data_IF_492851530459
#
_entry.id   IF_492851530459
#
_cell.length_a   1.000
_cell.length_b   1.000
_cell.length_c   1.000
_cell.angle_alpha   90.00
_cell.angle_beta   90.00
_cell.angle_gamma   90.00
#
_symmetry.space_group_name_H-M   'P 1'
#
loop_
_entity.id
_entity.type
_entity.pdbx_description
1 polymer ?
#
# COMPACT_ATOMS: atom_id res chain seq x y z
N UNK A 1 -24.61 13.72 -2.52
CA UNK A 1 -24.15 13.08 -2.72
C UNK A 1 -23.26 12.76 -1.44
N UNK A 2 -23.04 11.64 -1.19
CA UNK A 2 -22.23 11.58 0.11
C UNK A 2 -20.61 11.56 -0.35
N UNK A 3 -20.14 11.65 0.54
CA UNK A 3 -18.59 11.32 0.14
C UNK A 3 -18.21 10.19 0.23
N UNK A 4 -17.34 9.88 -0.67
CA UNK A 4 -16.58 8.47 -1.17
C UNK A 4 -15.93 7.90 -0.57
N UNK A 5 -15.62 6.67 0.16
CA UNK A 5 -14.91 6.33 1.09
C UNK A 5 -13.74 5.20 0.20
N UNK A 6 -13.02 6.10 -0.19
CA UNK A 6 -11.79 5.65 -1.00
C UNK A 6 -11.02 4.48 -0.35
N UNK A 7 -11.03 4.79 0.93
CA UNK A 7 -10.10 3.56 1.58
C UNK A 7 -10.68 2.08 1.57
N UNK A 8 -11.75 2.11 0.70
CA UNK A 8 -12.85 0.78 0.91
C UNK A 8 -13.04 1.11 -0.85
N UNK A 9 -13.94 1.35 -1.51
CA UNK A 9 -13.67 1.51 -2.80
C UNK A 9 -12.26 1.90 -3.68
N UNK A 10 -11.90 0.66 -4.06
CA UNK A 10 -10.50 1.07 -5.14
C UNK A 10 -11.24 1.53 -7.08
N UNK A 11 -12.25 1.51 -7.34
CA UNK A 11 -12.74 2.30 -8.28
C UNK A 11 -12.66 4.03 -7.97
N UNK A 12 -12.84 4.63 -9.40
CA UNK A 12 -12.99 5.71 -9.51
C UNK A 12 -14.04 6.50 -9.95
N UNK A 13 -14.87 7.42 -9.17
CA UNK A 13 -16.28 7.90 -10.36
C UNK A 13 -16.37 8.56 -11.62
N UNK A 14 -17.51 8.11 -12.45
CA UNK A 14 -17.11 8.21 -13.81
C UNK A 14 -18.04 9.61 -13.91
N UNK A 15 -18.23 9.91 -12.59
CA UNK A 15 -19.93 11.19 -12.81
C UNK A 15 -19.03 12.54 -13.37
N UNK A 16 -17.64 12.40 -13.60
CA UNK A 16 -16.89 13.84 -13.61
C UNK A 16 -17.24 13.90 -15.62
N UNK A 17 -17.18 12.22 -16.38
CA UNK A 17 -17.30 12.19 -17.32
C UNK A 17 -18.67 12.91 -18.10
N UNK A 18 -19.33 12.61 -17.11
CA UNK A 18 -20.89 12.42 -17.34
C UNK A 18 -21.22 13.85 -17.34
N UNK A 19 -20.53 14.60 -16.64
CA UNK A 19 -20.64 16.80 -16.64
C UNK A 19 -20.02 16.92 -17.85
N UNK A 20 -18.86 16.61 -18.44
CA UNK A 20 -18.51 16.61 -19.47
C UNK A 20 -16.80 17.14 -19.13
N UNK A 21 -16.52 16.40 -17.87
CA UNK A 21 -15.14 17.01 -17.52
C UNK A 21 -14.28 15.93 -17.10
N UNK A 22 -12.97 15.78 -16.79
CA UNK A 22 -11.79 15.01 -17.15
C UNK A 22 -11.93 15.14 -15.35
N UNK A 23 -11.68 13.65 -14.90
CA UNK A 23 -11.17 14.17 -13.60
C UNK A 23 -9.75 13.96 -13.00
N UNK A 24 -9.47 15.06 -12.41
CA UNK A 24 -8.14 14.80 -11.49
C UNK A 24 -7.51 13.58 -11.40
N UNK A 25 -6.53 12.72 -12.17
CA UNK A 25 -6.21 11.27 -11.52
C UNK A 25 -6.76 10.21 -11.84
N UNK A 26 -6.86 10.34 -13.16
CA UNK A 26 -7.70 9.39 -13.86
C UNK A 26 -6.23 8.32 -13.99
N UNK A 27 -6.47 7.15 -14.38
CA UNK A 27 -6.12 5.56 -14.05
C UNK A 27 -5.61 5.59 -15.03
N UNK A 28 -3.90 5.19 -14.87
CA UNK A 28 -2.86 5.38 -15.99
C UNK A 28 -3.11 3.73 -16.65
N UNK A 29 -3.53 3.07 -15.73
CA UNK A 29 -3.27 1.58 -16.21
C UNK A 29 -5.10 0.43 -15.54
N UNK A 30 -5.42 -0.22 -16.05
CA UNK A 30 -6.18 -0.89 -15.83
C UNK A 30 -5.63 -2.40 -15.43
N UNK A 31 -6.75 -3.30 -14.51
CA UNK A 31 -5.95 -4.73 -13.62
C UNK A 31 -7.04 -5.65 -14.14
N UNK A 32 -6.80 -7.03 -14.50
CA UNK A 32 -8.04 -7.81 -14.60
C UNK A 32 -6.97 -8.77 -13.98
N UNK A 33 -7.89 -10.13 -12.99
CA UNK A 33 -7.45 -10.90 -12.01
C UNK A 33 -8.30 -12.34 -13.17
N UNK A 34 -7.71 -13.50 -13.34
CA UNK A 34 -8.14 -14.86 -13.45
C UNK A 34 -7.05 -15.88 -12.82
N UNK A 35 -8.28 -16.57 -11.65
CA UNK A 35 -8.03 -17.62 -10.84
C UNK A 35 -8.71 -18.51 -11.40
N UNK A 36 -7.75 -19.87 -11.84
CA UNK A 36 -8.36 -21.10 -12.53
C UNK A 36 -8.08 -22.19 -11.66
N UNK A 37 -7.95 -21.81 -10.30
CA UNK A 37 -7.26 -22.98 -9.43
C UNK A 37 -8.03 -24.03 -8.72
N UNK A 38 -9.78 -23.64 -8.85
CA UNK A 38 -10.74 -24.69 -9.45
C UNK A 38 -11.33 -25.57 -10.78
N UNK A 39 -10.39 -25.21 -12.08
CA UNK A 39 -10.73 -25.90 -12.98
C UNK A 39 -9.92 -26.91 -13.28
N UNK A 40 -10.49 -28.14 -13.83
CA UNK A 40 -9.10 -29.11 -14.39
C UNK A 40 -8.14 -28.69 -15.10
N UNK A 41 -7.85 -28.32 -15.37
CA UNK A 41 -6.87 -26.99 -16.41
C UNK A 41 -5.74 -27.27 -15.97
N UNK A 42 -5.94 -26.67 -14.45
CA UNK A 42 -4.75 -26.78 -13.44
C UNK A 42 -3.55 -27.78 -13.92
N UNK A 43 -4.44 -29.06 -13.54
CA UNK A 43 -3.79 -30.23 -13.48
C UNK A 43 -3.29 -31.02 -14.96
N UNK A 44 -3.62 -30.34 -15.50
CA UNK A 44 -3.29 -30.84 -17.22
C UNK A 44 -1.89 -29.77 -17.38
N UNK A 45 -1.65 -29.05 -16.45
CA UNK A 45 -0.84 -27.57 -16.57
C UNK A 45 0.42 -28.21 -15.56
N UNK A 46 0.28 -29.26 -15.19
CA UNK A 46 0.93 -29.67 -13.45
C UNK A 46 1.26 -28.26 -12.56
N UNK A 47 0.70 -28.07 -11.92
CA UNK A 47 0.39 -26.45 -11.17
C UNK A 47 -0.51 -27.11 -10.43
N UNK A 48 -0.03 -25.94 -9.09
CA UNK A 48 -0.73 -26.02 -7.88
C UNK A 48 -1.82 -25.03 -7.72
N UNK A 49 -2.47 -24.76 -6.73
CA UNK A 49 -4.04 -24.01 -6.95
C UNK A 49 -2.94 -22.98 -6.40
N UNK A 50 -2.30 -22.51 -6.07
CA UNK A 50 -0.99 -21.41 -5.74
C UNK A 50 -1.04 -20.33 -7.16
N UNK A 51 -0.24 -21.81 -7.92
CA UNK A 51 0.49 -21.29 -9.39
C UNK A 51 -0.99 -21.03 -10.70
N UNK A 52 -2.25 -21.21 -10.14
CA UNK A 52 -3.31 -21.45 -11.17
C UNK A 52 -3.65 -19.76 -11.19
N UNK A 53 -3.11 -19.01 -11.10
CA UNK A 53 -3.69 -17.33 -11.46
C UNK A 53 -2.87 -16.62 -12.71
N UNK A 54 -3.48 -15.70 -13.41
CA UNK A 54 -2.85 -14.96 -14.13
C UNK A 54 -3.39 -13.25 -13.79
N UNK A 55 -2.53 -12.78 -13.79
CA UNK A 55 -2.28 -10.71 -13.67
C UNK A 55 -2.37 -10.21 -15.23
N UNK A 56 -3.48 -9.46 -15.77
CA UNK A 56 -3.27 -8.93 -16.75
C UNK A 56 -2.97 -7.19 -16.00
N UNK A 57 -2.10 -6.43 -17.09
CA UNK A 57 -2.18 -5.13 -16.76
C UNK A 57 -1.70 -4.46 -18.17
N UNK A 58 -3.21 -3.21 -18.60
CA UNK A 58 -2.86 -2.68 -19.63
C UNK A 58 -3.08 -1.04 -19.42
N UNK A 59 -1.81 -0.46 -20.08
CA UNK A 59 -2.00 0.74 -20.22
C UNK A 59 -2.65 1.65 -21.17
N UNK A 60 -3.47 1.50 -21.65
CA UNK A 60 -3.94 2.04 -22.54
C UNK A 60 -2.93 2.13 -24.44
N UNK A 61 -2.32 1.05 -24.26
CA UNK A 61 -1.77 0.60 -25.49
C UNK A 61 -0.93 -0.55 -25.36
N UNK A 62 -0.23 -1.02 -24.63
CA UNK A 62 0.37 -2.45 -24.46
C UNK A 62 -0.39 -3.51 -23.35
N UNK A 63 -0.85 -4.51 -23.48
CA UNK A 63 -1.71 -5.72 -23.07
C UNK A 63 -0.45 -6.89 -22.30
N UNK A 64 -0.05 -6.79 -21.12
CA UNK A 64 0.59 -7.73 -20.54
C UNK A 64 -0.28 -9.07 -19.79
N UNK A 65 0.10 -10.32 -19.79
CA UNK A 65 -0.36 -11.10 -19.14
C UNK A 65 0.97 -12.13 -18.41
N UNK A 66 0.57 -11.77 -16.81
CA UNK A 66 1.56 -12.59 -16.14
C UNK A 66 1.02 -13.78 -15.97
N UNK A 67 1.91 -15.20 -15.65
CA UNK A 67 1.25 -16.02 -14.83
C UNK A 67 2.28 -16.66 -13.92
N UNK A 68 1.23 -16.52 -12.57
CA UNK A 68 1.95 -16.71 -11.17
C UNK A 68 2.35 -18.11 -11.37
N UNK A 69 2.07 -19.20 -12.21
CA UNK A 69 2.73 -20.34 -12.71
C UNK A 69 4.36 -20.70 -13.35
N UNK A 70 4.57 -19.37 -13.83
CA UNK A 70 6.16 -19.55 -14.18
C UNK A 70 6.34 -19.42 -15.36
N UNK A 71 5.02 -19.68 -16.49
CA UNK A 71 5.16 -19.57 -18.38
C UNK A 71 5.76 -17.90 -18.57
N UNK A 72 6.34 -18.35 -19.73
CA UNK A 72 6.45 -16.72 -20.52
C UNK A 72 5.40 -16.01 -20.45
N UNK A 73 5.19 -14.52 -20.16
CA UNK A 73 4.54 -13.71 -19.73
C UNK A 73 3.73 -13.32 -21.71
N UNK A 74 2.43 -12.96 -21.58
CA UNK A 74 1.70 -12.50 -23.02
C UNK A 74 2.06 -11.22 -23.22
N UNK A 75 2.44 -10.54 -24.09
CA UNK A 75 2.28 -9.17 -24.76
C UNK A 75 2.11 -8.48 -25.90
N UNK A 76 0.70 -8.09 -25.87
CA UNK A 76 0.39 -7.21 -27.13
C UNK A 76 0.56 -5.90 -27.01
N UNK A 77 1.11 -5.23 -28.65
CA UNK A 77 0.79 -3.63 -28.99
C UNK A 77 -0.56 -3.86 -29.45
N UNK A 78 -1.74 -3.18 -28.38
CA UNK A 78 -2.99 -2.78 -29.26
C UNK A 78 -2.87 -1.84 -30.09
N UNK A 79 -1.97 -0.71 -30.10
CA UNK A 79 -1.85 0.07 -31.32
C UNK A 79 -1.92 -0.46 -33.03
N UNK A 80 -0.56 -1.81 -32.80
CA UNK A 80 -0.65 -2.21 -33.91
C UNK A 80 -1.70 -3.57 -34.13
N UNK A 81 -1.72 -3.90 -33.13
CA UNK A 81 -2.04 -5.62 -33.69
C UNK A 81 -3.20 -5.03 -32.24
N UNK A 82 -5.00 -4.02 -32.60
CA UNK A 82 -5.77 -4.74 -31.68
C UNK A 82 -7.11 -5.91 -31.62
N UNK A 83 -6.33 -7.13 -32.32
CA UNK A 83 -6.96 -8.30 -32.48
C UNK A 83 -5.94 -9.25 -31.48
N UNK A 84 -4.81 -8.73 -30.92
CA UNK A 84 -3.67 -9.55 -29.95
C UNK A 84 -3.47 -10.77 -30.49
N UNK A 85 -3.41 -10.68 -32.18
CA UNK A 85 -3.21 -12.26 -32.70
C UNK A 85 -1.10 -12.22 -32.70
N UNK A 86 -0.68 -11.35 -32.13
CA UNK A 86 0.76 -11.18 -31.99
C UNK A 86 1.82 -11.19 -30.64
N UNK A 87 1.73 -12.21 -29.85
CA UNK A 87 2.79 -12.31 -28.97
C UNK A 87 3.77 -11.55 -29.07
N UNK A 88 4.08 -11.12 -28.30
CA UNK A 88 5.76 -10.15 -28.19
C UNK A 88 6.63 -10.41 -27.02
N UNK A 89 5.74 -11.27 -25.95
CA UNK A 89 6.26 -11.64 -24.69
C UNK A 89 7.58 -12.19 -24.41
N UNK A 90 8.30 -12.83 -25.63
CA UNK A 90 9.35 -13.43 -25.81
C UNK A 90 10.06 -12.70 -26.14
N UNK A 91 9.85 -12.04 -26.71
CA UNK A 91 10.69 -11.15 -27.60
C UNK A 91 11.62 -10.39 -26.87
N UNK A 92 13.08 -10.47 -26.74
CA UNK A 92 13.53 -9.57 -26.67
C UNK A 92 13.84 -7.97 -26.72
N UNK A 93 13.51 -7.48 -27.95
CA UNK A 93 13.08 -5.96 -28.38
C UNK A 93 12.34 -5.23 -27.17
N UNK A 94 11.09 -6.09 -27.02
CA UNK A 94 10.07 -5.85 -26.09
C UNK A 94 10.37 -5.79 -24.70
N UNK A 95 11.80 -5.99 -23.97
CA UNK A 95 12.06 -5.97 -22.73
C UNK A 95 11.85 -4.61 -21.70
N UNK A 96 12.11 -3.94 -22.20
CA UNK A 96 11.75 -2.64 -21.35
C UNK A 96 10.13 -2.14 -21.49
N UNK A 97 9.09 -2.29 -22.48
CA UNK A 97 7.81 -2.56 -22.31
C UNK A 97 7.58 -3.37 -21.20
N UNK A 98 7.96 -4.40 -20.67
CA UNK A 98 7.44 -5.53 -20.22
C UNK A 98 8.18 -4.98 -18.97
N UNK A 99 9.42 -4.38 -19.02
CA UNK A 99 9.45 -4.47 -17.48
C UNK A 99 8.74 -3.22 -16.90
N UNK A 100 8.25 -2.35 -17.55
CA UNK A 100 7.33 -0.47 -17.31
C UNK A 100 6.28 -1.41 -16.87
N UNK A 101 5.86 -2.15 -17.73
CA UNK A 101 4.48 -3.27 -17.57
C UNK A 101 4.34 -3.80 -15.83
N UNK A 102 5.38 -4.94 -16.03
CA UNK A 102 5.66 -5.21 -13.95
C UNK A 102 5.53 -4.14 -13.37
N UNK A 103 6.31 -2.76 -13.48
CA UNK A 103 6.59 -2.29 -12.70
C UNK A 103 4.89 -1.59 -12.20
N UNK A 104 4.01 -1.31 -12.94
CA UNK A 104 2.51 -0.85 -13.24
C UNK A 104 2.04 -2.37 -12.30
N UNK A 105 2.12 -3.18 -12.81
CA UNK A 105 1.62 -4.73 -11.57
C UNK A 105 1.98 -5.07 -10.26
N UNK A 106 3.45 -4.08 -10.08
CA UNK A 106 4.36 -4.37 -8.61
C UNK A 106 3.37 -3.46 -8.17
N UNK A 107 2.98 -1.58 -9.11
CA UNK A 107 3.02 -0.93 -7.80
C UNK A 107 1.11 -1.16 -7.51
N UNK A 108 0.54 -1.95 -8.09
CA UNK A 108 -0.65 -2.18 -8.09
C UNK A 108 -0.89 -3.47 -7.00
N UNK A 109 -0.28 -3.95 -6.66
CA UNK A 109 0.12 -5.20 -5.78
C UNK A 109 0.69 -4.76 -4.74
N UNK A 110 1.39 -3.91 -4.21
CA UNK A 110 1.25 -3.29 -2.73
C UNK A 110 0.71 -2.31 -2.42
N UNK A 111 -0.53 -2.33 -2.79
CA UNK A 111 -1.50 -0.89 -2.55
C UNK A 111 -2.00 -1.47 -1.69
N UNK A 112 -2.17 -0.37 -0.53
CA UNK A 112 -2.90 -0.41 0.65
C UNK A 112 -4.26 -0.76 0.77
N UNK A 113 -4.84 -2.27 0.27
CA UNK A 113 -6.33 -2.30 -0.11
C UNK A 113 -7.12 -2.96 1.12
N UNK A 114 -5.86 -3.14 2.13
CA UNK A 114 -6.75 -3.67 3.43
C UNK A 114 -6.58 -2.88 4.49
N UNK A 115 -6.64 -1.75 4.42
CA UNK A 115 -6.90 -0.43 5.64
C UNK A 115 -8.49 0.29 5.16
N UNK A 116 -9.21 -1.16 5.57
CA UNK A 116 -10.68 -0.37 4.92
C UNK A 116 -11.37 -0.26 6.70
N UNK A 117 -10.83 0.24 7.64
CA UNK A 117 -11.20 0.18 8.59
C UNK A 117 -11.44 1.59 9.48
N UNK A 118 -10.89 2.19 8.56
CA UNK A 118 -10.16 4.16 8.81
C UNK A 118 -9.70 4.45 7.61
N UNK A 119 -10.68 6.06 7.52
CA UNK A 119 -10.10 6.68 6.38
C UNK A 119 -9.03 7.40 7.05
N UNK A 120 -8.10 8.28 5.69
CA UNK A 120 -7.56 9.01 5.83
C UNK A 120 -7.70 10.05 6.62
N UNK A 121 -9.08 10.38 6.85
CA UNK A 121 -9.37 11.91 7.32
C UNK A 121 -9.49 11.70 8.87
N UNK A 122 -9.45 9.93 9.29
CA UNK A 122 -9.54 9.57 10.67
C UNK A 122 -7.96 9.03 10.94
N UNK A 123 -6.99 8.84 9.93
CA UNK A 123 -5.79 8.80 10.60
C UNK A 123 -5.06 10.61 10.49
N UNK A 124 -5.53 10.86 9.95
CA UNK A 124 -5.40 12.89 9.79
C UNK A 124 -5.31 12.87 11.27
N UNK A 125 -6.40 12.87 12.05
CA UNK A 125 -6.70 13.41 13.35
C UNK A 125 -5.54 12.75 14.24
N UNK A 126 -5.64 11.34 14.09
CA UNK A 126 -4.52 10.30 15.26
C UNK A 126 -3.57 10.94 15.01
N UNK A 127 -2.20 11.47 14.15
CA UNK A 127 -1.14 12.41 14.15
C UNK A 127 -0.70 12.53 15.47
N UNK A 128 -0.03 12.47 16.28
CA UNK A 128 0.67 12.39 17.49
C UNK A 128 -0.08 12.33 18.77
N UNK A 129 -1.57 11.79 18.37
CA UNK A 129 -2.37 11.15 19.88
C UNK A 129 -1.24 10.11 20.55
N UNK A 130 -0.77 9.11 19.53
CA UNK A 130 0.39 8.61 20.79
C UNK A 130 1.09 9.23 22.06
N UNK A 131 1.77 10.39 21.76
CA UNK A 131 2.55 11.67 22.22
C UNK A 131 1.78 12.56 22.99
N UNK A 132 1.00 12.60 22.75
CA UNK A 132 0.02 13.53 23.35
C UNK A 132 -0.69 12.89 24.57
N UNK A 133 -0.54 11.23 24.36
CA UNK A 133 -1.28 9.93 25.86
C UNK A 133 0.00 9.44 26.34
N UNK A 134 1.17 10.48 25.81
CA UNK A 134 2.35 9.95 27.18
C UNK A 134 3.28 9.03 26.16
N UNK A 135 3.15 8.59 25.80
CA UNK A 135 4.65 7.47 24.55
C UNK A 135 5.07 8.86 24.17
N UNK A 136 6.35 8.71 24.84
CA UNK A 136 7.29 9.73 24.45
C UNK A 136 8.70 8.48 24.45
N UNK A 137 8.92 8.76 23.04
CA UNK A 137 10.47 8.09 22.56
C UNK A 137 11.56 8.90 21.91
N UNK A 138 12.64 8.20 22.57
CA UNK A 138 13.77 9.45 22.64
C UNK A 138 14.00 10.34 23.04
N UNK A 139 13.51 10.72 24.05
CA UNK A 139 13.70 11.54 25.23
C UNK A 139 14.69 11.48 26.23
N UNK A 140 15.44 12.33 26.12
CA UNK A 140 16.71 12.32 27.15
C UNK A 140 16.74 12.98 28.68
N UNK A 141 16.30 14.11 28.04
CA UNK A 141 15.90 15.77 29.19
C UNK A 141 14.63 15.76 29.05
N UNK A 142 14.07 16.66 29.71
CA UNK A 142 12.76 17.25 30.43
C UNK A 142 12.24 18.28 29.27
N UNK A 143 13.29 18.58 29.19
CA UNK A 143 13.70 19.86 27.74
C UNK A 143 13.72 20.04 26.39
N UNK A 144 14.14 18.33 26.31
CA UNK A 144 13.76 18.05 24.95
C UNK A 144 12.92 18.02 24.30
N UNK A 145 11.66 17.99 24.79
CA UNK A 145 9.73 18.12 24.01
C UNK A 145 9.51 19.44 25.05
N UNK A 146 8.05 19.57 24.34
CA UNK A 146 7.36 21.19 25.12
C UNK A 146 6.46 20.38 26.52
N UNK A 147 6.76 21.55 27.25
CA UNK A 147 5.57 20.85 28.57
C UNK A 147 4.29 20.26 28.55
N UNK A 148 4.15 20.87 27.28
CA UNK A 148 2.27 20.11 26.98
C UNK A 148 2.86 18.10 26.87
N UNK A 149 3.36 18.33 26.64
CA UNK A 149 3.71 16.38 26.50
C UNK A 149 4.94 16.15 27.70
N UNK A 150 6.00 16.50 29.05
CA UNK A 150 6.47 15.96 29.56
C UNK A 150 5.80 16.70 31.17
N UNK A 151 5.15 17.43 31.25
CA UNK A 151 4.32 17.63 32.08
C UNK A 151 3.67 16.98 33.30
N UNK A 152 3.52 15.25 32.73
CA UNK A 152 3.28 14.42 33.93
C UNK A 152 4.30 13.82 34.28
N UNK A 153 5.82 13.77 33.69
CA UNK A 153 6.63 13.20 34.21
C UNK A 153 7.66 14.00 34.47
N UNK A 154 7.46 15.51 34.46
CA UNK A 154 8.68 16.37 35.64
C UNK A 154 8.01 16.40 36.41
N UNK A 155 9.44 16.98 37.83
CA UNK A 155 8.88 17.29 39.20
C UNK A 155 9.46 16.10 39.87
N UNK A 156 8.98 16.38 41.37
CA UNK A 156 9.91 15.59 42.06
C UNK A 156 8.99 13.99 42.42
N UNK A 157 10.24 12.94 42.15
CA UNK A 157 9.12 11.73 42.60
C UNK A 157 8.42 11.36 43.67
N UNK A 158 6.84 11.13 43.52
CA UNK A 158 6.33 10.97 44.53
C UNK A 158 6.33 9.75 45.75
N UNK A 159 7.53 9.34 45.02
CA UNK A 159 8.03 8.10 46.28
C UNK A 159 9.41 7.54 45.96
N UNK A 160 10.27 7.78 46.85
CA UNK A 160 11.57 7.48 46.91
C UNK A 160 11.88 5.83 47.05
N UNK A 161 12.76 5.31 46.80
CA UNK A 161 12.77 3.42 46.58
C UNK A 161 13.95 2.93 47.23
N UNK A 162 15.39 4.13 46.93
CA UNK A 162 16.74 4.09 47.29
C UNK A 162 16.60 3.47 48.53
N UNK A 163 17.34 2.50 48.37
CA UNK A 163 18.05 1.78 50.09
C UNK A 163 18.73 2.32 50.60
N UNK A 164 19.61 2.93 49.60
CA UNK A 164 20.52 4.06 49.88
C UNK A 164 20.56 5.42 50.52
N UNK A 165 20.73 5.89 51.79
CA UNK A 165 20.53 7.44 52.21
C UNK A 165 21.32 8.06 51.71
N UNK A 166 22.20 8.12 50.83
CA UNK A 166 23.44 8.79 49.61
C UNK A 166 22.77 9.14 48.78
N UNK A 167 21.95 8.15 48.10
CA UNK A 167 21.71 8.11 47.16
C UNK A 167 20.11 8.68 46.67
N UNK A 168 18.97 8.38 48.21
CA UNK A 168 17.87 9.55 48.13
C UNK A 168 18.18 10.96 48.35
N UNK A 169 19.28 11.38 49.06
CA UNK A 169 19.59 12.61 48.95
C UNK A 169 20.42 13.01 47.67
N UNK A 170 20.85 12.42 46.86
CA UNK A 170 21.13 13.04 45.54
C UNK A 170 20.23 12.82 44.09
N UNK A 171 19.53 11.95 44.13
CA UNK A 171 18.38 11.61 43.61
C UNK A 171 16.79 11.80 43.74
N UNK A 172 16.90 11.86 44.40
CA UNK A 172 15.23 12.05 45.56
C UNK A 172 14.16 13.17 45.48
N UNK A 173 15.52 14.31 45.52
CA UNK A 173 14.75 15.57 46.33
C UNK A 173 15.37 15.66 47.87
N UNK A 174 14.99 16.83 48.58
CA UNK A 174 15.42 16.95 50.19
C UNK A 174 14.85 16.03 50.63
#
# INVERSE_FOLDING_TARGET
GGEVPAHQIEGRSLLPFLHGNTPEGWRDYVISEYDYSVLPMRFTLGLDSRQARLFMVFDGRHKMVHSAGGHLPMLFDLKSDPQEFTDLGGDPEHTATRDRLYAMLHDWSLRLSQRVTMSEAAIDKKVGEPQREGVLVGVHREDDLGTEFTSRYTGDARQIHFENEADRKRYGGE
#
